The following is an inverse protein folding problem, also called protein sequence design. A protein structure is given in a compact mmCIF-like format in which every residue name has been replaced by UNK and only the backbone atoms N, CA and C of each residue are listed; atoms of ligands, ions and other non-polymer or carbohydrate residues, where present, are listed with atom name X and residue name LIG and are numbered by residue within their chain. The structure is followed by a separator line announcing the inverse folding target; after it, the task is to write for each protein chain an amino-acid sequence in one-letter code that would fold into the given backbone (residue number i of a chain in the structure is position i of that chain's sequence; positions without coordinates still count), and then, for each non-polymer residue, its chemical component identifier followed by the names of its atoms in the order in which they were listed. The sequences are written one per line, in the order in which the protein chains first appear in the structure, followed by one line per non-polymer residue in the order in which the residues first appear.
data_IF_360587498941
#
_entry.id   IF_360587498941
#
_cell.length_a   1.000
_cell.length_b   1.000
_cell.length_c   1.000
_cell.angle_alpha   90.00
_cell.angle_beta   90.00
_cell.angle_gamma   90.00
#
_symmetry.space_group_name_H-M   'P 1'
#
loop_
_entity.id
_entity.type
_entity.pdbx_description
1 polymer ?
#
# COMPACT_ATOMS: atom_id res chain seq x y z
N UNK A 1 12.78 12.51 16.21
CA UNK A 1 12.27 13.08 15.19
C UNK A 1 12.80 12.52 13.96
N UNK A 2 14.41 12.57 13.49
CA UNK A 2 15.31 12.08 12.93
C UNK A 2 14.90 10.14 12.52
N UNK A 3 14.69 9.34 12.91
CA UNK A 3 14.52 8.03 12.90
C UNK A 3 13.09 8.00 11.99
N UNK A 4 12.16 8.77 12.82
CA UNK A 4 10.66 8.54 11.90
C UNK A 4 11.03 9.34 10.22
N UNK A 5 11.80 9.80 10.16
CA UNK A 5 11.76 10.70 8.62
C UNK A 5 12.40 9.52 7.88
N UNK A 6 13.62 8.65 8.24
CA UNK A 6 14.32 7.71 7.86
C UNK A 6 13.01 6.69 7.38
N UNK A 7 12.24 6.26 8.76
CA UNK A 7 11.53 5.46 7.82
C UNK A 7 10.23 5.80 6.88
N UNK A 8 10.06 6.86 7.25
CA UNK A 8 9.13 7.57 6.38
C UNK A 8 9.85 8.02 4.59
N UNK A 9 11.11 8.11 4.86
CA UNK A 9 11.36 7.91 3.45
C UNK A 9 11.17 6.54 2.89
N UNK A 10 12.02 5.69 3.69
CA UNK A 10 12.02 4.51 3.28
C UNK A 10 10.19 3.91 2.60
N UNK A 11 9.47 3.88 3.26
CA UNK A 11 8.09 3.88 2.86
C UNK A 11 7.88 4.49 1.93
N UNK A 12 7.91 5.72 1.06
CA UNK A 12 7.80 6.99 0.27
C UNK A 12 8.61 6.31 -0.75
N UNK A 13 10.01 5.54 -0.51
CA UNK A 13 10.70 4.97 -1.95
C UNK A 13 10.11 3.68 -2.43
N UNK A 14 9.61 2.88 -1.46
CA UNK A 14 8.65 1.32 -1.95
C UNK A 14 7.78 1.96 -2.43
N UNK A 15 6.82 2.52 -2.37
CA UNK A 15 5.35 3.06 -2.78
C UNK A 15 5.76 3.74 -3.75
N UNK A 16 6.87 4.77 -4.23
CA UNK A 16 7.35 5.18 -5.50
C UNK A 16 7.96 4.25 -6.28
N UNK A 17 8.87 3.02 -6.18
CA UNK A 17 8.81 2.29 -6.40
C UNK A 17 7.75 0.99 -7.31
N UNK A 18 6.89 0.69 -6.10
CA UNK A 18 5.55 0.03 -6.72
C UNK A 18 5.00 0.83 -7.78
N UNK A 19 4.37 2.15 -7.75
CA UNK A 19 3.89 3.19 -8.68
C UNK A 19 4.51 2.89 -9.97
N UNK A 20 5.62 3.03 -10.12
CA UNK A 20 6.35 2.91 -11.32
C UNK A 20 6.29 1.62 -12.31
N UNK A 21 6.17 0.40 -11.45
CA UNK A 21 6.76 -0.90 -11.43
C UNK A 21 5.06 -1.00 -11.70
N UNK A 22 4.19 -0.70 -11.29
CA UNK A 22 2.32 -0.66 -11.50
C UNK A 22 1.86 -0.43 -12.93
N UNK A 23 2.61 1.27 -13.35
CA UNK A 23 2.32 1.54 -14.58
C UNK A 23 3.34 0.56 -16.08
N UNK A 24 4.55 0.57 -15.75
CA UNK A 24 4.81 -0.45 -16.46
C UNK A 24 3.84 -1.91 -16.70
N UNK A 25 3.12 -2.56 -15.73
CA UNK A 25 2.88 -3.84 -16.28
C UNK A 25 1.04 -3.34 -16.51
N UNK A 26 0.73 -2.19 -16.09
CA UNK A 26 -0.61 -2.17 -16.16
C UNK A 26 -1.42 -3.61 -15.56
N UNK A 27 -1.29 -3.80 -14.50
CA UNK A 27 -2.51 -5.06 -14.18
C UNK A 27 -3.59 -4.98 -13.99
N UNK A 28 -4.10 -5.98 -14.60
CA UNK A 28 -5.40 -5.77 -14.05
C UNK A 28 -5.77 -7.45 -13.09
N UNK A 29 -6.24 -7.14 -12.16
CA UNK A 29 -6.58 -8.19 -10.63
C UNK A 29 -7.99 -8.83 -10.78
N UNK A 30 -8.32 -10.26 -11.54
CA UNK A 30 -9.84 -10.75 -11.85
C UNK A 30 -9.49 -12.03 -10.74
N UNK A 31 -11.06 -12.01 -10.63
CA UNK A 31 -11.42 -13.65 -10.15
C UNK A 31 -12.77 -14.15 -11.06
N UNK A 32 -12.62 -15.00 -11.45
CA UNK A 32 -13.36 -15.97 -12.52
C UNK A 32 -13.46 -17.54 -12.02
N UNK A 33 -14.99 -17.58 -11.24
CA UNK A 33 -14.60 -19.44 -10.45
C UNK A 33 -14.03 -19.58 -9.74
N UNK A 34 -12.95 -20.92 -9.46
CA UNK A 34 -12.01 -21.08 -8.89
C UNK A 34 -10.77 -20.68 -8.65
N UNK A 35 -10.34 -19.49 -9.67
CA UNK A 35 -9.71 -18.86 -9.41
C UNK A 35 -9.07 -17.67 -9.71
N UNK A 36 -8.55 -17.03 -8.87
CA UNK A 36 -7.75 -15.65 -9.05
C UNK A 36 -6.35 -15.58 -10.09
N UNK A 37 -6.78 -14.05 -10.40
CA UNK A 37 -5.57 -13.89 -11.21
C UNK A 37 -4.66 -12.52 -11.44
N UNK A 38 -4.01 -12.06 -11.89
CA UNK A 38 -3.81 -10.67 -12.05
C UNK A 38 -3.03 -11.20 -13.76
N UNK A 39 -2.91 -10.33 -14.75
CA UNK A 39 -2.50 -10.25 -15.99
C UNK A 39 -1.90 -8.78 -16.31
N UNK A 40 -1.12 -9.19 -17.76
CA UNK A 40 -0.63 -7.97 -18.28
C UNK A 40 -0.28 -8.51 -19.74
N UNK A 41 -0.89 -7.11 -20.00
CA UNK A 41 -0.79 -7.60 -21.61
C UNK A 41 0.54 -7.43 -21.93
N UNK A 42 0.68 -7.94 -23.13
CA UNK A 42 1.90 -8.25 -24.04
C UNK A 42 2.05 -7.36 -25.15
N UNK A 43 0.96 -7.22 -25.66
CA UNK A 43 0.89 -6.36 -27.15
C UNK A 43 1.75 -5.09 -27.57
N UNK A 44 1.93 -4.01 -26.71
CA UNK A 44 3.04 -3.16 -26.59
C UNK A 44 4.31 -3.45 -26.23
N UNK A 45 4.38 -4.39 -25.29
CA UNK A 45 5.44 -4.77 -24.32
C UNK A 45 7.02 -5.32 -25.66
N UNK A 46 8.08 -4.21 -25.49
CA UNK A 46 9.09 -4.29 -26.33
C UNK A 46 9.76 -5.78 -25.90
N UNK A 47 9.41 -6.16 -24.56
CA UNK A 47 10.66 -7.64 -24.42
C UNK A 47 10.25 -8.83 -24.64
N UNK A 48 10.54 -9.58 -24.02
CA UNK A 48 10.04 -11.11 -24.16
C UNK A 48 9.22 -11.40 -23.17
N UNK A 49 8.39 -12.42 -23.60
CA UNK A 49 7.38 -12.77 -22.40
C UNK A 49 7.51 -13.37 -20.92
N UNK A 50 9.20 -13.59 -21.00
CA UNK A 50 9.39 -14.48 -19.79
C UNK A 50 10.04 -12.35 -19.07
N UNK A 51 10.56 -11.86 -19.83
CA UNK A 51 11.08 -10.82 -19.25
C UNK A 51 9.47 -9.99 -18.51
N UNK A 52 8.46 -10.15 -18.87
CA UNK A 52 7.31 -9.88 -18.39
C UNK A 52 6.36 -10.57 -17.35
N UNK A 53 7.08 -11.75 -17.81
CA UNK A 53 6.35 -12.80 -16.10
C UNK A 53 7.51 -12.20 -14.71
N UNK A 54 8.87 -11.64 -15.35
CA UNK A 54 9.48 -11.53 -14.46
C UNK A 54 8.93 -10.52 -13.51
N UNK A 55 8.57 -9.24 -14.54
CA UNK A 55 8.26 -7.99 -13.67
C UNK A 55 7.29 -8.20 -13.19
N UNK A 56 5.59 -8.81 -13.70
CA UNK A 56 4.12 -8.98 -13.14
C UNK A 56 4.97 -9.66 -11.89
N UNK A 57 5.68 -10.66 -11.54
CA UNK A 57 6.23 -11.31 -10.56
C UNK A 57 6.72 -10.54 -9.48
N UNK A 58 7.66 -9.48 -9.79
CA UNK A 58 8.15 -8.07 -8.90
C UNK A 58 7.54 -7.09 -8.67
N UNK A 59 6.06 -7.07 -9.30
CA UNK A 59 5.13 -5.96 -9.14
C UNK A 59 4.56 -6.98 -8.21
N UNK A 60 3.69 -8.62 -7.93
CA UNK A 60 3.71 -9.14 -6.94
C UNK A 60 4.27 -8.88 -5.48
N UNK A 61 5.57 -8.87 -5.85
CA UNK A 61 6.36 -8.90 -4.90
C UNK A 61 6.69 -7.65 -3.84
N UNK A 62 6.58 -6.36 -4.62
CA UNK A 62 6.02 -4.97 -4.24
C UNK A 62 4.94 -4.68 -3.64
N UNK A 63 3.89 -5.49 -4.21
CA UNK A 63 2.74 -5.83 -3.24
C UNK A 63 2.83 -6.66 -2.28
N UNK A 64 3.87 -7.45 -2.00
CA UNK A 64 3.52 -7.97 -0.49
C UNK A 64 4.47 -7.10 0.27
N UNK A 65 5.32 -6.15 0.42
CA UNK A 65 5.83 -5.26 1.14
C UNK A 65 5.02 -4.38 1.56
N UNK A 66 4.51 -3.98 0.91
CA UNK A 66 3.32 -3.04 1.15
C UNK A 66 2.42 -3.09 2.82
N UNK A 67 1.40 -4.50 2.75
CA UNK A 67 0.95 -4.60 3.98
C UNK A 67 2.40 -4.51 5.37
N UNK A 68 3.18 -5.33 5.44
CA UNK A 68 4.07 -4.98 6.53
C UNK A 68 4.91 -3.64 6.44
N UNK A 69 4.75 -2.56 5.44
CA UNK A 69 5.48 -1.61 5.89
C UNK A 69 3.96 -0.68 6.51
N UNK A 70 2.88 -0.85 6.33
CA UNK A 70 1.66 -0.23 6.86
C UNK A 70 1.79 -0.84 8.56
N UNK A 71 1.54 -2.19 8.39
CA UNK A 71 1.65 -2.47 10.00
C UNK A 71 2.91 -1.97 11.10
N UNK A 72 4.05 -1.81 10.35
CA UNK A 72 5.41 -1.25 10.99
C UNK A 72 5.01 0.78 11.24
N UNK A 73 4.19 0.96 10.18
CA UNK A 73 4.07 2.64 10.38
C UNK A 73 2.95 2.87 11.44
N UNK A 74 2.26 1.62 11.75
CA UNK A 74 1.51 1.42 12.81
C UNK A 74 1.67 1.48 14.44
N UNK A 75 3.06 0.09 14.47
CA UNK A 75 3.67 0.41 15.71
C UNK A 75 4.46 0.96 16.12
N UNK A 76 5.17 1.73 14.82
CA UNK A 76 5.78 2.79 15.12
C UNK A 76 4.90 4.46 15.67
N UNK A 77 3.43 4.68 15.41
CA UNK A 77 2.44 5.44 15.84
C UNK A 77 2.25 5.48 16.93
N UNK A 78 1.91 3.90 17.42
CA UNK A 78 1.70 3.73 18.68
C UNK A 78 2.86 3.62 20.20
N UNK A 79 3.74 3.21 19.59
CA UNK A 79 5.55 3.77 20.68
C UNK A 79 5.59 5.04 20.63
N UNK A 80 5.29 5.66 19.32
CA UNK A 80 5.09 7.26 19.96
C UNK A 80 4.20 7.74 20.84
N UNK A 81 2.84 7.33 20.93
CA UNK A 81 1.74 7.75 21.87
C UNK A 81 2.04 7.41 22.96
N UNK A 82 2.90 6.18 23.28
CA UNK A 82 2.68 5.51 24.67
C UNK A 82 3.82 6.23 25.46
N UNK A 83 4.93 7.18 24.89
CA UNK A 83 6.10 7.66 25.74
C UNK A 83 6.92 7.39 26.21
N UNK A 84 6.85 5.82 26.57
CA UNK A 84 7.76 5.28 27.35
C UNK A 84 9.13 4.77 27.25
N UNK A 85 9.77 5.58 26.14
CA UNK A 85 10.71 5.25 24.90
C UNK A 85 11.39 4.21 24.59
N UNK A 86 10.10 3.41 24.45
CA UNK A 86 9.93 2.13 23.31
C UNK A 86 10.56 2.67 21.76
N UNK A 87 10.66 4.01 21.47
CA UNK A 87 10.98 4.58 19.64
C UNK A 87 12.82 3.77 20.09
N UNK A 88 13.16 3.60 21.44
CA UNK A 88 14.87 3.24 21.22
C UNK A 88 14.56 1.63 20.39
N UNK A 89 13.44 0.90 19.86
CA UNK A 89 13.53 0.05 18.80
C UNK A 89 13.54 0.44 17.81
N UNK A 90 13.45 1.34 17.39
CA UNK A 90 13.23 2.31 15.81
C UNK A 90 14.49 3.21 15.79
N UNK A 91 15.83 2.35 16.84
CA UNK A 91 16.97 3.41 16.14
C UNK A 91 18.32 2.22 16.03
N UNK A 92 19.16 3.05 15.64
CA UNK A 92 20.29 1.94 15.96
C UNK A 92 20.42 0.61 15.08
N UNK A 93 20.94 -0.51 15.70
CA UNK A 93 20.67 -1.87 15.08
C UNK A 93 19.65 -2.54 14.97
N UNK A 94 18.30 -1.54 15.69
CA UNK A 94 17.21 -2.54 15.41
C UNK A 94 16.99 -1.90 14.50
N UNK A 95 16.77 -0.87 13.92
CA UNK A 95 16.27 -0.23 12.95
C UNK A 95 16.25 -0.94 11.36
N UNK A 96 17.63 -1.85 11.53
CA UNK A 96 17.84 -2.74 10.55
C UNK A 96 16.76 -4.06 10.20
N UNK A 97 16.37 -4.33 11.51
CA UNK A 97 15.43 -5.50 11.84
C UNK A 97 13.97 -5.22 11.13
N UNK A 98 13.05 -3.51 11.44
CA UNK A 98 12.33 -2.91 11.03
C UNK A 98 12.47 -2.99 8.88
N UNK A 99 13.96 -2.32 8.63
CA UNK A 99 13.75 -2.65 7.18
C UNK A 99 13.79 -4.37 6.44
N UNK A 100 14.38 -5.40 7.10
CA UNK A 100 13.97 -6.77 6.84
C UNK A 100 12.89 -7.07 6.50
N UNK A 101 12.38 -6.99 7.75
CA UNK A 101 10.22 -7.32 7.24
C UNK A 101 10.05 -7.32 6.25
N UNK A 102 9.51 -6.25 5.84
CA UNK A 102 8.79 -5.86 4.61
C UNK A 102 9.71 -6.37 3.39
N UNK A 103 10.75 -7.07 3.52
CA UNK A 103 11.89 -6.96 1.85
C UNK A 103 11.59 -9.00 1.96
N UNK A 104 11.59 -9.10 3.31
CA UNK A 104 11.04 -10.53 3.17
C UNK A 104 9.74 -11.12 3.01
N UNK A 105 8.64 -10.24 3.15
CA UNK A 105 7.21 -9.96 2.87
C UNK A 105 7.44 -10.18 1.26
N UNK A 106 7.92 -8.84 0.83
CA UNK A 106 7.54 -8.83 -1.02
C UNK A 106 8.66 -10.29 -1.53
N UNK A 107 9.63 -10.51 -0.79
CA UNK A 107 10.27 -11.87 -1.41
C UNK A 107 9.55 -13.17 -1.21
N UNK A 108 8.96 -13.01 -0.19
CA UNK A 108 7.62 -14.33 -0.14
C UNK A 108 6.43 -14.15 -1.35
N UNK A 109 6.16 -13.07 -1.34
CA UNK A 109 5.09 -12.84 -2.69
C UNK A 109 5.63 -12.77 -3.95
N UNK A 110 6.81 -12.75 -3.83
CA UNK A 110 7.36 -12.85 -5.34
C UNK A 110 7.59 -14.41 -5.68
N UNK A 111 8.03 -15.07 -4.51
CA UNK A 111 8.60 -16.41 -4.42
C UNK A 111 6.94 -17.33 -5.18
N UNK A 112 5.89 -16.47 -4.37
CA UNK A 112 4.84 -17.39 -5.04
C UNK A 112 4.43 -17.38 -6.28
N UNK A 113 4.46 -15.70 -6.62
CA UNK A 113 3.84 -15.33 -7.99
C UNK A 113 4.70 -16.63 -8.84
N UNK A 114 6.08 -16.76 -8.09
CA UNK A 114 7.03 -17.15 -9.29
C UNK A 114 7.17 -18.76 -9.42
N UNK A 115 6.89 -19.28 -8.46
CA UNK A 115 7.08 -21.03 -8.21
C UNK A 115 5.04 -21.55 -8.57
N UNK A 116 4.76 -20.56 -7.84
CA UNK A 116 3.17 -21.10 -7.56
C UNK A 116 2.20 -20.91 -8.91
N UNK A 117 2.21 -19.39 -9.18
CA UNK A 117 1.26 -18.78 -9.61
C UNK A 117 1.72 -18.66 -11.37
N UNK A 118 2.88 -18.64 -11.52
CA UNK A 118 3.06 -18.61 -12.97
C UNK A 118 2.28 -19.11 -14.24
N UNK A 119 2.21 -18.65 -15.43
CA UNK A 119 1.57 -19.13 -16.34
C UNK A 119 1.88 -20.79 -16.75
N UNK A 120 0.51 -21.53 -16.94
CA UNK A 120 0.91 -23.01 -17.16
C UNK A 120 -0.55 -23.29 -17.98
N UNK A 121 -0.57 -24.17 -18.72
CA UNK A 121 -1.18 -24.73 -20.37
C UNK A 121 -2.73 -24.58 -19.93
N UNK A 122 -2.65 -25.22 -18.21
CA UNK A 122 -3.99 -25.90 -17.88
C UNK A 122 -4.90 -24.48 -17.43
N UNK A 123 -3.87 -23.20 -16.59
CA UNK A 123 -4.89 -22.46 -16.23
C UNK A 123 -5.48 -21.41 -17.29
N UNK A 124 -4.32 -21.49 -18.06
CA UNK A 124 -4.44 -20.55 -19.29
C UNK A 124 -5.92 -21.04 -20.31
N UNK A 125 -6.19 -22.27 -20.15
CA UNK A 125 -6.93 -22.87 -21.11
C UNK A 125 -8.84 -22.33 -20.17
N UNK A 126 -8.18 -22.59 -18.89
CA UNK A 126 -9.52 -22.36 -17.81
C UNK A 126 -9.89 -20.59 -17.92
N UNK A 127 -8.91 -19.71 -17.67
CA UNK A 127 -9.22 -18.05 -17.86
C UNK A 127 -9.49 -17.85 -19.67
N UNK A 128 -9.50 -18.42 -20.12
CA UNK A 128 -9.41 -17.85 -21.71
C UNK A 128 -10.05 -17.35 -22.13
N UNK A 129 -11.29 -17.86 -21.59
CA UNK A 129 -12.52 -17.23 -22.42
C UNK A 129 -12.49 -15.90 -21.80
N UNK A 130 -12.88 -16.26 -19.81
CA UNK A 130 -13.00 -14.34 -18.82
C UNK A 130 -11.79 -13.74 -19.70
N UNK A 131 -11.21 -13.87 -20.05
CA UNK A 131 -9.77 -12.98 -20.20
C UNK A 131 -10.22 -12.30 -21.65
N UNK A 132 -10.64 -12.93 -22.57
CA UNK A 132 -10.65 -12.48 -23.62
C UNK A 132 -12.08 -11.66 -24.07
N UNK A 133 -13.12 -12.36 -22.70
CA UNK A 133 -14.89 -11.70 -23.29
C UNK A 133 -14.46 -10.14 -21.85
N UNK A 134 -14.02 -10.27 -21.23
CA UNK A 134 -13.48 -8.92 -20.17
C UNK A 134 -12.85 -8.02 -20.40
N UNK A 135 -11.72 -8.19 -21.33
CA UNK A 135 -10.37 -7.62 -21.03
C UNK A 135 -9.80 -7.16 -22.84
N UNK A 136 -10.83 -8.14 -23.57
CA UNK A 136 -10.27 -8.07 -25.48
C UNK A 136 -8.78 -8.75 -25.73
N UNK A 137 -8.49 -9.19 -24.80
CA UNK A 137 -6.92 -9.97 -24.69
C UNK A 137 -6.82 -11.20 -25.05
N UNK A 138 -5.79 -11.71 -25.67
CA UNK A 138 -5.65 -13.20 -26.38
C UNK A 138 -4.60 -13.72 -25.12
N UNK A 139 -4.47 -14.78 -25.10
CA UNK A 139 -3.63 -15.36 -24.07
C UNK A 139 -2.28 -15.78 -24.49
N UNK A 140 -2.06 -15.38 -26.37
CA UNK A 140 -1.00 -15.17 -26.57
C UNK A 140 0.16 -13.96 -27.07
N UNK A 141 -0.66 -12.82 -26.41
CA UNK A 141 -0.64 -11.63 -26.07
C UNK A 141 -0.68 -11.69 -24.47
N UNK A 142 -0.76 -12.35 -23.41
CA UNK A 142 -0.77 -12.45 -22.00
C UNK A 142 -0.07 -12.56 -20.88
N UNK A 143 0.44 -12.60 -20.47
CA UNK A 143 1.37 -13.06 -19.38
C UNK A 143 0.30 -12.76 -17.99
N UNK A 144 0.47 -13.81 -17.10
CA UNK A 144 -0.48 -14.33 -15.92
C UNK A 144 0.00 -14.31 -14.70
N UNK A 145 -0.60 -14.27 -13.69
CA UNK A 145 -0.21 -14.51 -12.26
C UNK A 145 -1.56 -15.04 -11.71
N UNK A 146 -1.53 -16.51 -11.53
CA UNK A 146 -3.17 -16.97 -11.59
C UNK A 146 -3.00 -18.22 -10.38
N UNK A 147 -4.04 -18.31 -9.53
CA UNK A 147 -4.39 -19.29 -8.27
C UNK A 147 -5.48 -19.95 -8.64
N UNK A 148 -5.24 -21.53 -9.57
CA UNK A 148 -6.41 -22.31 -10.12
C UNK A 148 -6.70 -23.43 -8.64
N UNK A 149 -7.81 -22.93 -8.14
CA UNK A 149 -7.64 -23.90 -6.94
C UNK A 149 -8.24 -25.59 -7.14
N UNK A 150 -9.01 -25.26 -8.28
CA UNK A 150 -9.25 -26.53 -8.55
C UNK A 150 -9.15 -27.03 -10.20
N UNK A 151 -8.12 -27.07 -10.70
CA UNK A 151 -7.73 -27.58 -11.86
C UNK A 151 -8.71 -29.06 -12.55
N UNK A 152 -9.13 -29.15 -13.42
CA UNK A 152 -9.27 -29.99 -14.12
C UNK A 152 -8.18 -31.52 -14.48
N UNK A 153 -9.07 -32.46 -13.46
CA UNK A 153 -7.94 -33.62 -13.97
C UNK A 153 -8.33 -34.44 -15.20
N UNK A 154 -7.50 -35.51 -15.48
CA UNK A 154 -7.56 -36.03 -17.38
C UNK A 154 -8.37 -36.09 -17.20
N UNK A 155 -9.61 -36.84 -16.55
CA UNK A 155 -11.51 -37.18 -16.93
C UNK A 155 -12.14 -35.75 -16.88
N UNK A 156 -11.45 -34.72 -16.60
CA UNK A 156 -11.69 -33.33 -16.79
C UNK A 156 -12.71 -32.58 -15.45
N UNK A 157 -12.71 -33.75 -14.27
CA UNK A 157 -13.19 -33.39 -12.91
C UNK A 157 -12.40 -32.68 -11.99
N UNK A 158 -12.65 -31.34 -11.46
CA UNK A 158 -12.20 -30.23 -10.96
C UNK A 158 -11.89 -31.26 -9.91
N UNK A 159 -10.56 -30.70 -9.23
CA UNK A 159 -10.24 -31.19 -7.62
C UNK A 159 -9.42 -29.94 -7.18
N UNK A 160 -9.23 -30.03 -5.79
CA UNK A 160 -8.90 -28.87 -5.22
C UNK A 160 -7.44 -29.43 -5.21
N UNK A 161 -6.16 -28.76 -5.80
CA UNK A 161 -5.10 -28.79 -5.83
C UNK A 161 -4.55 -27.98 -4.28
N UNK A 162 -3.59 -28.96 -3.69
CA UNK A 162 -3.02 -29.15 -2.53
C UNK A 162 -1.63 -28.23 -2.62
N UNK A 163 -1.12 -28.20 -3.57
CA UNK A 163 -0.12 -27.11 -3.72
C UNK A 163 -0.23 -25.97 -4.09
N UNK A 164 -1.54 -25.44 -4.54
CA UNK A 164 -2.06 -24.30 -4.64
C UNK A 164 -2.47 -23.83 -3.22
N UNK A 165 -3.62 -24.34 -2.56
CA UNK A 165 -3.90 -24.36 -1.08
C UNK A 165 -3.13 -24.38 -0.55
N UNK A 166 -1.85 -24.77 -0.53
CA UNK A 166 -1.05 -24.42 0.63
C UNK A 166 -0.34 -22.73 0.19
N UNK A 167 -0.03 -22.67 -1.24
CA UNK A 167 0.49 -21.18 -1.25
C UNK A 167 -0.54 -20.66 -1.08
N UNK A 168 -1.82 -20.66 -0.81
CA UNK A 168 -3.07 -19.39 -0.74
C UNK A 168 -2.90 -19.28 1.30
N UNK A 169 -2.34 -20.87 1.57
CA UNK A 169 -2.46 -20.29 3.00
C UNK A 169 -1.00 -19.44 3.59
N UNK A 170 -0.43 -19.70 3.47
CA UNK A 170 1.13 -18.72 2.96
C UNK A 170 0.74 -17.10 2.73
N UNK A 171 -0.04 -17.04 1.47
CA UNK A 171 -0.24 -15.45 1.26
C UNK A 171 -1.39 -15.17 2.47
N UNK A 172 -2.20 -15.88 3.11
CA UNK A 172 -2.93 -15.63 3.77
C UNK A 172 -2.51 -15.37 5.08
N UNK A 173 -1.26 -15.92 5.69
CA UNK A 173 -1.11 -15.83 6.77
C UNK A 173 -0.23 -14.54 6.58
N UNK A 174 0.49 -14.43 5.47
CA UNK A 174 1.03 -13.23 5.28
C UNK A 174 0.81 -11.63 5.18
N UNK A 175 -0.67 -12.04 4.97
CA UNK A 175 -1.84 -10.92 4.94
C UNK A 175 -2.73 -10.67 6.69
N UNK A 176 -2.66 -12.19 7.11
CA UNK A 176 -3.00 -11.75 8.46
C UNK A 176 -2.78 -11.39 9.22
N UNK A 177 -0.85 -11.71 9.30
CA UNK A 177 0.25 -10.82 10.49
C UNK A 177 -0.29 -9.75 10.31
N UNK A 178 0.03 -8.65 9.74
CA UNK A 178 0.12 -7.49 9.13
C UNK A 178 -1.45 -6.84 9.73
N UNK A 179 -2.17 -7.78 8.96
CA UNK A 179 -3.98 -7.04 9.17
C UNK A 179 -4.02 -7.15 10.70
N UNK A 180 -3.63 -8.09 11.50
CA UNK A 180 -3.61 -8.33 13.17
C UNK A 180 -3.03 -6.95 13.76
N UNK A 181 -1.85 -6.88 13.33
CA UNK A 181 -1.15 -5.88 13.90
C UNK A 181 -1.71 -4.42 13.37
N UNK A 182 -2.22 -4.19 12.61
CA UNK A 182 -2.82 -3.10 12.38
C UNK A 182 -4.05 -2.64 12.91
N UNK A 183 -5.02 -3.60 13.50
CA UNK A 183 -5.97 -3.72 14.05
C UNK A 183 -5.74 -3.45 15.88
N UNK A 184 -4.69 -4.37 15.73
CA UNK A 184 -3.97 -3.95 17.45
C UNK A 184 -3.40 -2.77 17.69
N UNK A 185 -2.44 -2.42 17.03
CA UNK A 185 -1.75 -1.14 17.06
C UNK A 185 -2.58 0.10 16.79
N UNK A 186 -3.95 0.29 15.87
CA UNK A 186 -4.92 0.94 16.06
C UNK A 186 -5.73 1.03 17.57
N UNK A 187 -6.02 0.00 17.37
CA UNK A 187 -6.73 -0.21 19.14
C UNK A 187 -6.18 0.65 20.32
N UNK A 188 -5.01 0.37 20.33
CA UNK A 188 -4.01 0.46 21.60
C UNK A 188 -3.69 2.07 21.34
N UNK A 189 -3.63 2.28 20.07
CA UNK A 189 -3.06 4.05 20.09
C UNK A 189 -4.37 4.50 20.61
N UNK A 190 -5.28 4.20 19.93
CA UNK A 190 -6.78 4.78 20.18
C UNK A 190 -7.14 4.79 21.62
N UNK A 191 -6.62 4.08 22.26
CA UNK A 191 -7.31 3.71 23.96
C UNK A 191 -5.89 4.57 24.68
N UNK A 192 -4.70 5.09 23.92
CA UNK A 192 -3.59 5.87 24.58
C UNK A 192 -4.16 7.09 24.44
N UNK A 193 -4.19 7.64 23.10
CA UNK A 193 -5.37 8.80 23.18
C UNK A 193 -6.27 9.49 23.80
N UNK A 194 -7.12 8.41 24.05
CA UNK A 194 -8.16 9.14 24.83
C UNK A 194 -7.44 9.22 26.21
N UNK A 195 -6.77 8.60 26.69
CA UNK A 195 -6.15 8.70 28.38
C UNK A 195 -5.72 10.32 28.00
N UNK A 196 -5.14 10.21 27.18
CA UNK A 196 -3.82 12.06 27.02
C UNK A 196 -4.93 12.81 26.93
N UNK A 197 -6.21 13.01 26.50
CA UNK A 197 -7.15 13.84 25.96
C UNK A 197 -7.61 13.77 27.40
N UNK A 198 -8.13 13.00 28.35
CA UNK A 198 -8.54 12.96 29.55
C UNK A 198 -7.82 13.87 30.72
N UNK A 199 -5.88 13.43 30.79
CA UNK A 199 -5.25 14.13 31.60
C UNK A 199 -4.60 15.41 31.55
N UNK A 200 -5.24 16.66 30.87
CA UNK A 200 -4.88 17.86 31.09
C UNK A 200 -4.06 17.99 30.63
N UNK A 201 -3.28 18.00 29.48
CA UNK A 201 -2.17 18.88 29.03
C UNK A 201 -2.80 20.49 28.24
N UNK A 202 -1.68 21.12 27.77
CA UNK A 202 -1.95 22.23 27.76
C UNK A 202 -2.77 22.90 26.01
N UNK A 203 -3.71 23.63 26.24
CA UNK A 203 -4.23 23.53 24.92
C UNK A 203 -3.86 22.96 23.92
N UNK A 204 -2.78 23.91 22.99
CA UNK A 204 -2.03 23.40 21.95
C UNK A 204 -1.49 22.51 21.85
N UNK A 205 -1.34 21.71 23.03
CA UNK A 205 -0.75 20.13 22.87
C UNK A 205 -2.15 19.21 22.67
N UNK A 206 -3.21 19.53 23.49
CA UNK A 206 -4.56 18.89 23.45
C UNK A 206 -5.31 19.33 21.94
N UNK A 207 -4.94 19.88 21.43
CA UNK A 207 -4.99 20.33 20.04
C UNK A 207 -5.11 19.82 18.60
N UNK A 208 -3.71 19.81 18.75
CA UNK A 208 -2.28 19.08 18.45
C UNK A 208 -3.05 17.70 18.14
N UNK A 209 -3.05 16.71 19.48
CA UNK A 209 -3.38 15.21 19.80
C UNK A 209 -4.50 14.94 19.11
N UNK A 210 -5.63 15.65 19.61
CA UNK A 210 -6.85 15.19 18.83
C UNK A 210 -6.45 15.77 17.10
N UNK A 211 -5.98 16.34 16.59
CA UNK A 211 -5.84 16.17 14.98
C UNK A 211 -5.25 15.35 14.76
N UNK A 212 -4.23 14.77 15.38
CA UNK A 212 -3.82 13.47 15.13
C UNK A 212 -4.64 11.88 15.47
N UNK A 213 -5.84 12.11 16.39
CA UNK A 213 -6.40 11.08 16.76
C UNK A 213 -7.70 10.49 15.51
N UNK A 214 -7.56 12.19 15.38
CA UNK A 214 -8.61 12.22 13.97
C UNK A 214 -7.98 11.41 12.79
N UNK A 215 -6.50 12.23 12.60
CA UNK A 215 -6.07 11.72 10.92
C UNK A 215 -6.36 9.69 11.16
N UNK A 216 -5.53 9.58 12.38
CA UNK A 216 -5.15 8.20 12.78
C UNK A 216 -6.29 7.11 12.75
N UNK A 217 -7.51 7.97 12.98
CA UNK A 217 -8.85 6.58 12.87
C UNK A 217 -8.81 6.59 11.60
N UNK A 218 -8.94 7.89 10.60
CA UNK A 218 -9.44 7.51 9.24
C UNK A 218 -7.99 6.63 8.59
N UNK A 219 -6.96 6.92 8.99
CA UNK A 219 -5.89 6.53 8.20
C UNK A 219 -5.77 4.45 8.94
N UNK A 220 -6.42 4.60 9.85
CA UNK A 220 -6.74 2.91 10.05
C UNK A 220 -7.54 2.17 9.52
N UNK A 221 -8.83 3.10 9.22
CA UNK A 221 -9.99 2.90 8.23
C UNK A 221 -9.61 2.20 6.35
N UNK A 222 -8.23 3.40 6.05
CA UNK A 222 -8.43 3.64 4.77
C UNK A 222 -7.93 1.99 4.30
N UNK A 223 -6.64 1.72 4.86
CA UNK A 223 -5.94 0.71 4.40
C UNK A 223 -7.01 -0.67 4.77
N UNK A 224 -8.09 -0.95 5.99
CA UNK A 224 -8.84 -1.96 6.01
C UNK A 224 -9.85 -1.87 4.83
N UNK A 225 -10.50 -0.87 4.39
CA UNK A 225 -10.96 -0.85 3.11
C UNK A 225 -11.19 -1.09 1.92
N UNK A 226 -9.69 0.01 1.50
CA UNK A 226 -9.09 -0.37 0.32
C UNK A 226 -8.47 -0.84 0.11
N UNK A 227 -7.67 -2.08 0.62
CA UNK A 227 -6.37 -2.76 0.92
C UNK A 227 -6.48 -4.06 1.04
N UNK A 228 -6.64 -4.07 2.83
CA UNK A 228 -6.79 -5.75 3.11
C UNK A 228 -7.95 -6.42 2.87
N UNK A 229 -9.07 -5.52 2.78
CA UNK A 229 -10.52 -6.30 2.86
C UNK A 229 -11.11 -6.53 1.39
N UNK A 230 -10.76 -5.46 0.10
CA UNK A 230 -10.85 -6.14 -1.22
C UNK A 230 -9.95 -6.97 -1.43
N UNK A 231 -8.83 -7.41 -1.48
CA UNK A 231 -7.78 -8.24 -1.90
C UNK A 231 -7.77 -9.46 -1.25
N UNK A 232 -8.44 -9.45 0.21
CA UNK A 232 -8.77 -10.80 0.98
C UNK A 232 -9.92 -11.16 0.44
N UNK A 233 -11.01 -10.80 0.42
CA UNK A 233 -11.96 -11.32 -0.95
C UNK A 233 -12.14 -12.07 -1.92
N UNK A 234 -11.29 -10.81 -2.90
CA UNK A 234 -10.54 -11.14 -3.63
C UNK A 234 -9.83 -12.70 -3.89
N UNK A 235 -8.87 -13.24 -2.85
CA UNK A 235 -7.69 -14.54 -3.19
C UNK A 235 -8.90 -15.47 -2.24
N UNK A 236 -9.61 -15.02 -1.19
CA UNK A 236 -10.38 -15.67 -0.87
C UNK A 236 -11.58 -16.62 -1.53
N UNK A 237 -12.42 -15.88 -2.22
CA UNK A 237 -13.98 -16.28 -2.87
C UNK A 237 -13.42 -17.13 -4.02
N UNK A 238 -12.61 -17.49 -5.05
CA UNK A 238 -12.80 -18.51 -5.33
C UNK A 238 -12.33 -19.83 -4.83
N UNK A 239 -11.93 -19.76 -3.76
CA UNK A 239 -11.80 -21.40 -2.76
C UNK A 239 -12.95 -21.31 -2.25
N UNK A 240 -14.34 -21.14 -2.22
CA UNK A 240 -15.16 -21.21 -2.09
C UNK A 240 -16.17 -21.20 -2.99
N UNK A 241 -15.49 -21.34 -4.30
CA UNK A 241 -16.59 -21.13 -5.36
C UNK A 241 -17.51 -19.91 -5.53
N UNK A 242 -16.88 -18.80 -5.08
CA UNK A 242 -18.11 -17.48 -4.85
C UNK A 242 -17.62 -16.65 -5.79
N UNK A 243 -18.39 -16.83 -6.54
CA UNK A 243 -18.13 -15.47 -8.30
C UNK A 243 -18.35 -14.03 -7.87
N UNK A 244 -17.37 -13.73 -8.14
CA UNK A 244 -17.13 -12.04 -7.43
C UNK A 244 -16.01 -11.34 -8.78
N UNK A 245 -16.42 -11.65 -9.83
CA UNK A 245 -16.42 -11.40 -11.22
C UNK A 245 -16.58 -10.18 -11.52
N UNK A 246 -18.04 -9.65 -11.34
CA UNK A 246 -18.08 -8.06 -11.53
C UNK A 246 -17.29 -7.21 -10.81
N UNK A 247 -17.03 -7.52 -8.96
CA UNK A 247 -16.42 -6.39 -7.90
C UNK A 247 -15.24 -6.65 -8.20
N UNK A 248 -14.53 -7.99 -9.24
CA UNK A 248 -12.68 -7.61 -8.94
C UNK A 248 -12.93 -6.32 -9.90
N UNK A 249 -13.00 -5.66 -10.84
CA UNK A 249 -12.57 -4.45 -11.64
C UNK A 249 -12.42 -3.25 -10.36
N UNK A 250 -13.89 -3.36 -9.46
CA UNK A 250 -13.84 -2.36 -8.13
C UNK A 250 -12.48 -2.91 -7.10
N UNK A 251 -11.72 -4.09 -6.73
CA UNK A 251 -10.73 -4.11 -5.95
C UNK A 251 -9.92 -4.38 -6.81
N UNK A 252 -9.45 -3.91 -7.93
CA UNK A 252 -8.51 -3.57 -8.79
C UNK A 252 -8.07 -2.17 -8.63
N UNK A 253 -9.56 -1.14 -8.67
CA UNK A 253 -9.60 0.27 -8.61
C UNK A 253 -8.92 0.71 -7.29
N UNK A 254 -9.34 0.22 -6.47
CA UNK A 254 -8.85 0.46 -4.96
C UNK A 254 -7.80 0.42 -4.31
N UNK A 255 -7.25 -1.02 -4.74
CA UNK A 255 -5.77 -1.18 -4.94
C UNK A 255 -5.13 -0.48 -5.06
N UNK A 256 -5.12 0.32 -6.85
CA UNK A 256 -4.24 0.87 -7.06
C UNK A 256 -4.08 2.73 -6.78
N UNK A 257 -5.97 2.74 -6.04
CA UNK A 257 -5.91 4.16 -5.08
C UNK A 257 -5.24 3.85 -3.99
N UNK A 258 -4.80 3.49 -3.06
CA UNK A 258 -4.47 3.19 -1.89
C UNK A 258 -3.57 4.13 -1.80
N UNK A 259 -2.24 4.06 -2.28
CA UNK A 259 -1.02 4.35 -2.57
C UNK A 259 -1.31 6.20 -2.31
N UNK A 260 -2.04 6.30 -3.21
CA UNK A 260 -2.46 7.93 -3.42
C UNK A 260 -3.55 8.48 -2.37
N UNK A 261 -4.15 7.68 -1.54
CA UNK A 261 -5.11 8.10 -0.64
C UNK A 261 -4.75 8.02 0.78
N UNK A 262 -3.34 7.19 1.52
CA UNK A 262 -3.27 7.06 2.65
C UNK A 262 -2.42 8.08 3.28
N UNK A 263 -1.77 9.21 2.47
CA UNK A 263 -1.24 10.54 3.14
C UNK A 263 -1.81 11.04 3.43
N UNK A 264 -3.04 11.21 2.54
CA UNK A 264 -4.17 12.75 2.74
C UNK A 264 -4.78 13.12 3.52
N UNK A 265 -5.07 11.86 4.96
CA UNK A 265 -5.86 12.27 6.08
C UNK A 265 -4.63 12.68 6.90
N UNK A 266 -2.95 12.72 6.89
CA UNK A 266 -2.29 13.42 7.68
C UNK A 266 -2.25 14.91 7.05
N UNK A 267 -2.09 14.47 5.75
CA UNK A 267 -1.84 15.84 5.08
C UNK A 267 -2.96 17.19 5.27
N UNK A 268 -4.34 16.95 5.31
CA UNK A 268 -5.90 17.75 5.37
C UNK A 268 -6.01 18.15 6.78
N UNK A 269 -6.43 16.82 7.64
CA UNK A 269 -6.52 16.74 8.86
C UNK A 269 -5.84 17.53 10.05
N UNK A 270 -4.58 17.65 9.97
CA UNK A 270 -3.06 18.12 10.78
C UNK A 270 -2.57 19.40 10.14
N UNK A 271 -3.48 20.59 11.20
CA UNK A 271 -3.45 22.10 10.66
C UNK A 271 -1.73 22.27 10.49
N UNK A 272 -0.83 22.14 11.14
CA UNK A 272 0.48 22.09 10.73
C UNK A 272 1.07 21.66 9.37
N UNK A 273 0.74 20.45 9.13
CA UNK A 273 0.93 19.82 7.51
C UNK A 273 0.41 20.11 6.88
N UNK A 274 -0.76 20.75 7.06
CA UNK A 274 -1.66 21.33 5.74
C UNK A 274 -1.18 22.94 5.65
N UNK A 275 -1.06 23.24 6.63
CA UNK A 275 -0.23 24.98 6.66
C UNK A 275 0.74 25.11 5.82
N UNK A 276 1.65 23.71 6.30
CA UNK A 276 3.00 23.84 5.30
C UNK A 276 2.80 23.19 3.66
N UNK A 277 1.56 22.42 3.51
CA UNK A 277 1.64 22.30 2.23
C UNK A 277 0.81 23.20 1.21
N UNK A 278 -0.10 24.32 1.66
CA UNK A 278 -0.18 25.27 1.60
C UNK A 278 0.84 26.31 1.00
N UNK A 279 1.83 26.24 1.71
CA UNK A 279 2.76 27.45 1.35
C UNK A 279 4.42 27.03 0.22
N UNK A 280 3.90 25.35 0.34
CA UNK A 280 4.39 24.86 -0.48
C UNK A 280 3.75 25.63 -1.99
N UNK A 281 2.51 25.40 -2.26
CA UNK A 281 1.92 25.68 -2.97
C UNK A 281 2.05 27.39 -3.44
N UNK A 282 1.99 28.15 -2.23
CA UNK A 282 2.15 29.59 -2.86
C UNK A 282 3.67 29.82 -2.91
N UNK A 283 4.82 29.46 -2.33
CA UNK A 283 5.87 29.52 -2.86
C UNK A 283 6.03 29.24 -4.53
N UNK A 284 5.21 28.17 -5.21
CA UNK A 284 5.10 27.96 -6.62
C UNK A 284 4.22 28.84 -7.31
N UNK A 285 3.24 29.72 -6.45
CA UNK A 285 2.53 31.11 -6.99
C UNK A 285 3.67 32.33 -7.16
N UNK A 286 4.19 33.04 -5.66
CA UNK A 286 5.02 33.72 -4.98
C UNK A 286 6.22 33.34 -6.00
N UNK A 287 6.24 33.88 -7.36
CA UNK A 287 7.32 33.89 -8.34
C UNK A 287 7.06 35.34 -8.76
N UNK A 288 6.49 36.31 -7.99
CA UNK A 288 6.75 37.59 -8.26
C UNK A 288 7.93 38.15 -7.00
N UNK A 289 8.88 38.54 -7.51
CA UNK A 289 9.83 39.43 -6.47
C UNK A 289 8.87 40.87 -5.91
N UNK A 290 8.77 40.69 -4.31
CA UNK A 290 8.27 42.06 -4.36
C UNK A 290 9.38 42.57 -3.87
N UNK A 291 9.35 43.55 -5.00
CA UNK A 291 10.42 45.06 -4.78
C UNK A 291 10.67 45.26 -2.55
N UNK A 292 12.02 44.80 -2.28
CA UNK A 292 12.17 45.64 -1.08
C UNK A 292 12.68 46.67 -1.59
N UNK A 293 11.40 47.67 -1.12
CA UNK A 293 11.76 49.41 -0.73
C UNK A 293 12.31 49.30 0.65
N UNK A 294 14.02 50.11 0.08
CA UNK A 294 15.03 50.09 0.94
C UNK A 294 14.18 51.14 1.61
N UNK A 295 13.50 51.40 2.65
CA UNK A 295 13.20 52.37 3.49
C UNK A 295 14.51 52.78 4.22
N UNK A 296 15.48 53.64 3.80
CA UNK A 296 17.11 53.69 4.40
C UNK A 296 16.63 55.38 4.42
N UNK A 297 15.73 55.77 4.01
CA UNK A 297 15.49 57.23 4.03
C UNK A 297 15.14 58.10 5.01
N UNK A 298 14.32 57.52 6.17
CA UNK A 298 13.73 57.60 6.99
C UNK A 298 14.36 58.84 8.67
N UNK A 299 15.81 58.59 7.94
CA UNK A 299 16.90 59.03 8.77
C UNK A 299 17.86 60.08 8.73
N UNK A 300 17.23 60.87 7.87
CA UNK A 300 18.45 61.96 7.19
C UNK A 300 17.61 63.51 7.61
N UNK A 301 16.37 63.69 7.54
CA UNK A 301 16.09 64.79 8.08
C UNK A 301 15.36 65.06 9.39
N UNK A 302 15.80 65.06 9.95
CA UNK A 302 15.72 65.18 11.95
C UNK A 302 17.08 65.67 12.17
N UNK A 303 17.81 66.00 11.11
CA UNK A 303 19.10 67.26 11.80
C UNK A 303 19.45 68.17 10.76
N UNK A 304 18.50 68.84 10.63
CA UNK A 304 18.46 70.69 10.39
C UNK A 304 17.27 71.36 10.28
N UNK A 305 17.26 71.53 10.90
CA UNK A 305 16.44 72.98 11.67
C UNK A 305 16.20 73.52 12.44
#
# INVERSE_FOLDING_TARGET
MGNYKVLMIYFSTFSMLFAVIDMIVRPFIHSHGGCFFMIMSTKNWPFSDNIAQIVLSILCGFGGVTPFLIAIHFIYRYFALERKGNLKYFSGKYLIIWFMIPILGGVNWFHLSWFYYRRNDKTTEYIRASVLENFGLHMNETVYSAALFYPPDENGVPRLDLYILLSYVILSISMAVPFTILIVAGALSHSKIKKLIEHGECEYTKRLQLQLYRALVVQTFLPVFLFFMPLGVLFTAPLFHVDIESWSYITTYLYALYPAVDPLPIMFIVEEYRNAFYEIFDCFRCSHPSKIEDNSNMYRESQTI
#
